data_IF_625388467814
#
_entry.id   IF_625388467814
#
_cell.length_a   1.000
_cell.length_b   1.000
_cell.length_c   1.000
_cell.angle_alpha   90.00
_cell.angle_beta   90.00
_cell.angle_gamma   90.00
#
_symmetry.space_group_name_H-M   'P 1'
#
loop_
_entity.id
_entity.type
_entity.pdbx_description
1 polymer ?
#
# COMPACT_ATOMS: atom_id res chain seq x y z
N UNK A 1 -35.18 6.73 8.74
CA UNK A 1 -34.90 5.49 9.70
C UNK A 1 -34.18 5.27 9.79
N UNK A 2 -33.06 5.19 10.85
CA UNK A 2 -31.93 3.92 11.06
C UNK A 2 -32.28 2.43 11.11
N UNK A 3 -32.22 1.91 10.44
CA UNK A 3 -32.81 0.40 10.40
C UNK A 3 -32.22 -0.47 10.99
N UNK A 4 -31.25 0.12 11.96
CA UNK A 4 -30.33 -0.54 12.70
C UNK A 4 -29.12 -1.99 11.87
N UNK A 5 -29.41 -2.09 10.84
CA UNK A 5 -28.18 -3.22 9.86
C UNK A 5 -27.08 -3.00 10.42
N UNK A 6 -26.42 -2.34 10.15
CA UNK A 6 -24.83 -1.69 10.48
C UNK A 6 -24.87 -2.21 12.13
N UNK A 7 -25.53 -1.62 12.83
CA UNK A 7 -25.18 -2.15 14.27
C UNK A 7 -25.21 -3.52 14.78
N UNK A 8 -26.28 -4.30 13.91
CA UNK A 8 -26.48 -5.82 13.81
C UNK A 8 -25.42 -6.50 13.69
N UNK A 9 -24.99 -5.69 12.33
CA UNK A 9 -23.80 -6.85 12.17
C UNK A 9 -22.83 -6.55 12.20
N UNK A 10 -21.77 -5.48 12.89
CA UNK A 10 -21.00 -5.60 14.21
C UNK A 10 -21.26 -5.96 15.05
N UNK A 11 -22.37 -5.89 15.95
CA UNK A 11 -22.79 -7.00 16.81
C UNK A 11 -22.58 -8.74 16.52
N UNK A 12 -23.47 -8.66 15.19
CA UNK A 12 -22.94 -10.46 15.33
C UNK A 12 -21.38 -10.56 14.95
N UNK A 13 -21.05 -10.27 13.86
CA UNK A 13 -18.99 -9.96 14.15
C UNK A 13 -18.49 -10.27 15.06
N UNK A 14 -18.75 -9.17 16.57
CA UNK A 14 -18.01 -9.40 17.60
C UNK A 14 -18.48 -10.54 18.77
N UNK A 15 -19.84 -11.56 18.33
CA UNK A 15 -20.35 -12.28 18.95
C UNK A 15 -20.17 -13.61 18.37
N UNK A 16 -19.44 -13.58 16.69
CA UNK A 16 -19.48 -14.79 15.99
C UNK A 16 -18.18 -15.65 16.72
N UNK A 17 -17.97 -16.78 17.32
CA UNK A 17 -17.34 -17.57 17.67
C UNK A 17 -16.89 -18.30 15.96
N UNK A 18 -17.57 -19.01 15.13
CA UNK A 18 -16.91 -19.36 14.27
C UNK A 18 -16.39 -18.59 13.54
N UNK A 19 -14.98 -19.04 13.14
CA UNK A 19 -13.89 -18.06 12.41
C UNK A 19 -14.14 -17.49 10.76
N UNK A 20 -15.20 -18.72 10.47
CA UNK A 20 -15.18 -19.10 8.85
C UNK A 20 -16.76 -17.95 8.65
N UNK A 21 -17.92 -18.47 9.51
CA UNK A 21 -18.69 -17.26 9.59
C UNK A 21 -17.99 -16.02 10.42
N UNK A 22 -17.43 -15.89 11.31
CA UNK A 22 -16.81 -14.78 11.85
C UNK A 22 -16.14 -13.61 10.01
N UNK A 23 -15.12 -13.90 9.32
CA UNK A 23 -14.85 -14.04 8.32
C UNK A 23 -15.92 -13.44 7.13
N UNK A 24 -16.67 -14.27 6.89
CA UNK A 24 -17.86 -14.23 6.11
C UNK A 24 -18.78 -12.70 6.65
N UNK A 25 -18.67 -12.49 7.73
CA UNK A 25 -19.43 -11.12 8.51
C UNK A 25 -18.38 -9.68 8.12
N UNK A 26 -17.07 -10.17 8.18
CA UNK A 26 -15.59 -9.28 8.12
C UNK A 26 -15.58 -8.57 6.50
N UNK A 27 -16.04 -9.71 5.43
CA UNK A 27 -16.43 -9.77 4.43
C UNK A 27 -17.19 -8.44 3.65
N UNK A 28 -18.26 -8.69 4.47
CA UNK A 28 -19.61 -7.92 3.99
C UNK A 28 -19.20 -6.50 4.29
N UNK A 29 -18.85 -6.62 5.55
CA UNK A 29 -18.31 -5.23 6.17
C UNK A 29 -17.80 -4.55 5.05
N UNK A 30 -16.48 -5.07 5.24
CA UNK A 30 -15.34 -4.39 4.03
C UNK A 30 -16.08 -4.25 2.53
N UNK A 31 -17.07 -4.82 2.33
CA UNK A 31 -18.05 -3.98 0.78
C UNK A 31 -18.32 -3.19 1.35
N UNK A 32 -19.21 -2.91 2.89
CA UNK A 32 -19.86 -1.92 3.23
C UNK A 32 -19.21 -0.55 2.94
N UNK A 33 -18.15 -0.79 3.66
CA UNK A 33 -17.22 0.25 4.04
C UNK A 33 -16.05 0.41 2.68
N UNK A 34 -16.22 -0.22 1.49
CA UNK A 34 -15.59 -0.19 0.87
C UNK A 34 -14.50 1.73 0.22
N UNK A 35 -15.53 2.48 0.40
CA UNK A 35 -15.01 3.93 0.44
C UNK A 35 -15.19 4.99 1.45
N UNK A 36 -15.66 3.96 2.44
CA UNK A 36 -16.12 4.61 4.05
C UNK A 36 -15.17 4.10 5.15
N UNK A 37 -14.50 4.70 5.88
CA UNK A 37 -13.73 4.71 7.18
C UNK A 37 -14.68 3.63 8.27
N UNK A 38 -13.64 2.26 8.09
CA UNK A 38 -14.43 1.53 9.06
C UNK A 38 -14.73 1.91 10.47
N UNK A 39 -15.86 1.00 10.99
CA UNK A 39 -16.44 2.18 12.53
C UNK A 39 -14.73 1.56 13.41
N UNK A 40 -14.33 2.26 13.86
CA UNK A 40 -13.55 2.46 14.82
C UNK A 40 -13.39 1.55 16.13
N UNK A 41 -14.29 0.73 16.53
CA UNK A 41 -14.33 -0.16 17.37
C UNK A 41 -14.15 -1.34 17.19
N UNK A 42 -14.53 -1.71 15.61
CA UNK A 42 -13.95 -3.30 14.83
C UNK A 42 -12.70 -3.13 13.40
N UNK A 43 -12.44 -2.00 13.46
CA UNK A 43 -11.45 -1.47 12.61
C UNK A 43 -10.17 -2.43 12.20
N UNK A 44 -9.67 -2.52 13.20
CA UNK A 44 -8.44 -3.32 13.69
C UNK A 44 -8.81 -5.24 13.93
N UNK A 45 -9.87 -5.34 14.28
CA UNK A 45 -10.00 -7.14 14.02
C UNK A 45 -10.57 -7.47 12.64
N UNK A 46 -11.12 -6.13 11.98
CA UNK A 46 -11.11 -6.72 10.52
C UNK A 46 -10.20 -6.56 9.69
N UNK A 47 -9.51 -5.62 9.68
CA UNK A 47 -7.79 -5.22 9.14
C UNK A 47 -6.92 -6.72 9.47
N UNK A 48 -7.04 -7.21 10.74
CA UNK A 48 -6.27 -7.89 10.99
C UNK A 48 -6.88 -9.53 10.85
N UNK A 49 -7.74 -9.90 10.39
CA UNK A 49 -8.67 -10.91 9.96
C UNK A 49 -7.81 -10.72 8.28
N UNK A 50 -7.89 -10.30 7.71
CA UNK A 50 -7.47 -9.91 6.50
C UNK A 50 -6.40 -10.64 6.38
N UNK A 51 -5.33 -10.12 6.95
CA UNK A 51 -3.98 -9.83 7.34
C UNK A 51 -3.81 -11.89 7.10
N UNK A 52 -2.45 -11.61 6.36
CA UNK A 52 -1.60 -11.80 5.66
C UNK A 52 -2.38 -12.03 4.11
N UNK A 53 -3.38 -13.22 4.22
CA UNK A 53 -3.75 -13.81 3.01
C UNK A 53 -4.71 -12.81 2.06
N UNK A 54 -5.44 -12.22 2.41
CA UNK A 54 -6.92 -11.94 2.00
C UNK A 54 -6.91 -10.94 1.46
N UNK A 55 -6.16 -10.25 0.21
CA UNK A 55 -5.51 -9.37 -0.78
C UNK A 55 -6.54 -8.30 -1.24
N UNK A 56 -7.72 -9.22 -1.65
CA UNK A 56 -8.55 -8.79 -2.19
C UNK A 56 -9.86 -7.93 -1.01
N UNK A 57 -10.12 -8.04 -0.18
CA UNK A 57 -10.16 -7.51 1.06
C UNK A 57 -9.99 -6.65 1.02
N UNK A 58 -8.46 -6.62 1.74
CA UNK A 58 -7.35 -5.27 1.99
C UNK A 58 -7.73 -4.48 0.88
N UNK A 59 -7.54 -4.74 -0.11
CA UNK A 59 -7.56 -3.97 -1.62
C UNK A 59 -8.73 -2.95 -1.62
N UNK A 60 -10.12 -3.79 -1.59
CA UNK A 60 -11.37 -3.12 -1.20
C UNK A 60 -10.87 -1.57 -0.02
N UNK A 61 -10.49 -2.56 0.86
CA UNK A 61 -10.52 -1.34 2.57
C UNK A 61 -9.53 -0.31 1.79
N UNK A 62 -8.78 -0.60 1.22
CA UNK A 62 -7.68 0.35 0.98
C UNK A 62 -8.29 1.49 -0.06
N UNK A 63 -9.55 1.54 -0.59
CA UNK A 63 -10.22 2.85 -1.41
C UNK A 63 -10.08 3.91 -0.73
N UNK A 64 -10.55 3.44 0.99
CA UNK A 64 -10.58 4.49 1.96
C UNK A 64 -9.04 5.10 2.78
N UNK A 65 -8.90 6.26 2.48
CA UNK A 65 -7.39 6.76 3.09
C UNK A 65 -7.13 6.17 4.61
N UNK A 66 -8.39 6.57 5.26
CA UNK A 66 -8.30 6.15 7.03
C UNK A 66 -7.77 4.55 7.07
N UNK A 67 -7.98 3.95 6.45
CA UNK A 67 -8.01 2.89 7.03
C UNK A 67 -6.58 2.00 6.36
N UNK A 68 -5.65 3.16 5.26
CA UNK A 68 -3.98 2.69 5.19
C UNK A 68 -3.25 2.60 6.52
N UNK A 69 -3.34 3.37 7.64
CA UNK A 69 -2.00 3.26 8.52
C UNK A 69 -2.44 1.64 9.13
N UNK A 70 -3.44 1.14 9.56
CA UNK A 70 -3.56 -0.02 10.11
C UNK A 70 -3.46 -1.30 9.31
N UNK A 71 -3.57 -0.80 7.64
CA UNK A 71 -3.17 -2.29 6.66
C UNK A 71 -1.80 -2.05 6.90
N UNK A 72 -1.49 -1.04 6.75
CA UNK A 72 0.04 -0.87 6.89
C UNK A 72 1.27 -1.22 8.18
N UNK A 73 0.33 -0.66 8.64
CA UNK A 73 1.10 -1.61 10.63
C UNK A 73 1.91 -2.85 10.26
N UNK A 74 2.51 -3.82 11.56
CA UNK A 74 3.53 -4.57 11.41
C UNK A 74 4.09 -4.82 10.15
N UNK A 75 4.84 -3.67 9.52
CA UNK A 75 5.37 -4.08 8.39
C UNK A 75 5.12 -4.61 7.10
N UNK A 76 3.64 -4.60 7.07
CA UNK A 76 2.63 -5.16 5.96
C UNK A 76 3.10 -4.82 4.78
N UNK A 77 3.74 -3.56 4.73
CA UNK A 77 4.46 -3.32 3.04
C UNK A 77 5.40 -4.51 2.76
N UNK A 78 5.90 -4.98 3.54
CA UNK A 78 7.34 -6.09 3.21
C UNK A 78 6.84 -7.22 3.13
N UNK A 79 5.61 -7.61 2.96
CA UNK A 79 4.61 -8.87 2.37
C UNK A 79 4.00 -8.66 1.40
N UNK A 80 3.87 -7.47 0.87
CA UNK A 80 3.22 -7.67 -0.60
C UNK A 80 4.35 -8.41 -1.56
N UNK A 81 3.32 -9.00 -1.78
CA UNK A 81 4.77 -9.48 -3.36
C UNK A 81 5.23 -10.72 -2.54
N UNK A 82 5.23 -11.43 -1.05
CA UNK A 82 6.00 -12.60 -0.94
C UNK A 82 5.12 -13.53 -1.42
N UNK A 83 4.11 -13.65 -1.45
CA UNK A 83 2.83 -14.42 -2.02
C UNK A 83 2.99 -14.72 -3.81
N UNK A 84 3.26 -15.78 -4.26
CA UNK A 84 3.12 -15.60 -5.96
C UNK A 84 1.34 -15.69 -6.15
N UNK A 85 0.66 -15.89 -5.25
CA UNK A 85 -0.87 -16.01 -5.49
C UNK A 85 -1.50 -15.00 -5.43
N UNK A 86 -2.21 -14.45 -6.41
CA UNK A 86 -3.41 -13.25 -6.13
C UNK A 86 -2.70 -12.31 -6.44
N UNK A 87 -1.74 -12.15 -7.66
CA UNK A 87 -0.60 -10.98 -7.85
C UNK A 87 -1.70 -9.75 -8.32
N UNK A 88 -2.92 -10.12 -8.99
CA UNK A 88 -3.73 -8.82 -9.64
C UNK A 88 -4.23 -8.07 -8.21
N UNK A 89 -4.71 -8.80 -7.37
CA UNK A 89 -4.95 -8.01 -5.76
C UNK A 89 -3.81 -7.27 -4.92
N UNK A 90 -3.22 -7.84 -5.10
CA UNK A 90 -2.11 -7.69 -4.88
C UNK A 90 -1.19 -6.45 -5.12
N UNK A 91 -1.70 -6.21 -6.23
CA UNK A 91 -1.38 -5.23 -7.31
C UNK A 91 -2.39 -4.00 -7.47
N UNK A 92 -3.69 -4.75 -7.14
CA UNK A 92 -4.59 -3.07 -6.73
C UNK A 92 -4.22 -2.43 -4.96
N UNK A 93 -4.00 -3.55 -3.91
CA UNK A 93 -3.87 -2.60 -2.94
C UNK A 93 -2.96 -1.94 -3.06
N UNK A 94 -1.58 -2.70 -3.92
CA UNK A 94 -0.62 -1.38 -4.05
C UNK A 94 -0.69 -0.48 -4.41
N UNK A 95 -1.70 -0.52 -5.69
CA UNK A 95 -2.00 0.66 -6.17
C UNK A 95 -2.55 1.59 -5.85
N UNK A 96 -3.95 1.50 -4.63
CA UNK A 96 -4.56 1.92 -3.84
C UNK A 96 -3.86 2.83 -2.99
N UNK A 97 -3.14 2.35 -2.16
CA UNK A 97 -2.03 2.59 -1.09
C UNK A 97 -0.83 3.94 -2.07
N UNK A 98 -0.71 3.43 -2.87
CA UNK A 98 0.16 4.87 -3.55
C UNK A 98 -0.68 5.69 -4.18
N UNK A 99 -2.19 5.68 -4.34
CA UNK A 99 -2.71 6.45 -4.98
C UNK A 99 -3.04 7.73 -3.91
N UNK A 100 -4.00 6.50 -3.34
CA UNK A 100 -4.49 7.26 -1.81
C UNK A 100 -4.13 7.36 -0.57
N UNK A 101 -2.95 7.33 -0.24
CA UNK A 101 -2.07 7.10 0.66
C UNK A 101 -1.41 8.65 1.36
N UNK A 102 -1.14 8.71 2.51
CA UNK A 102 0.29 9.90 3.17
C UNK A 102 1.18 9.81 2.07
N UNK A 103 1.67 10.79 2.36
CA UNK A 103 3.20 10.82 1.31
C UNK A 103 3.95 9.61 2.43
N UNK A 104 4.31 9.45 3.09
CA UNK A 104 4.93 8.86 4.27
C UNK A 104 4.83 7.04 3.85
N UNK A 105 3.04 7.12 3.56
CA UNK A 105 2.88 5.57 3.26
C UNK A 105 3.22 5.28 2.01
N UNK A 106 2.96 6.32 0.90
CA UNK A 106 3.37 6.34 -0.57
C UNK A 106 4.85 5.92 -0.59
N UNK A 107 5.55 6.97 0.10
CA UNK A 107 7.02 6.65 0.40
C UNK A 107 7.33 5.35 0.76
N UNK A 108 6.90 4.63 1.48
CA UNK A 108 7.30 3.22 2.17
C UNK A 108 6.94 2.43 1.28
N UNK A 109 5.60 2.27 0.83
CA UNK A 109 5.57 1.05 0.02
C UNK A 109 6.22 1.31 -1.33
N UNK A 110 5.88 2.17 -2.15
CA UNK A 110 6.92 2.33 -3.33
C UNK A 110 8.50 1.76 -3.11
N UNK A 111 9.04 2.32 -2.25
CA UNK A 111 10.55 2.05 -2.03
C UNK A 111 10.58 0.52 -1.46
N UNK A 112 9.78 -0.66 -1.05
CA UNK A 112 9.64 -1.64 -1.07
C UNK A 112 9.17 -2.43 -2.27
N UNK A 113 8.03 -2.06 -3.19
CA UNK A 113 7.52 -2.97 -3.95
C UNK A 113 8.00 -2.97 -5.61
N UNK A 114 9.16 -1.14 -5.36
CA UNK A 114 9.50 -1.22 -6.61
C UNK A 114 9.75 -2.21 -7.80
N UNK A 115 11.03 -3.27 -7.58
CA UNK A 115 11.40 -3.90 -7.70
C UNK A 115 10.41 -5.43 -8.20
N UNK A 116 9.18 -5.80 -7.34
CA UNK A 116 8.49 -6.32 -7.76
C UNK A 116 7.58 -5.78 -9.09
N UNK A 117 7.09 -4.94 -8.82
CA UNK A 117 5.99 -4.02 -9.36
C UNK A 117 6.76 -3.88 -11.12
N UNK A 118 7.97 -3.52 -11.57
CA UNK A 118 8.48 -3.54 -12.41
C UNK A 118 9.14 -5.09 -12.78
N UNK A 119 9.05 -6.24 -12.57
CA UNK A 119 9.38 -7.41 -13.18
C UNK A 119 7.58 -7.71 -13.70
N UNK A 120 6.68 -7.48 -12.86
CA UNK A 120 5.37 -7.59 -13.61
C UNK A 120 5.26 -6.51 -14.95
N UNK A 121 5.90 -5.46 -14.75
CA UNK A 121 5.46 -4.64 -15.88
C UNK A 121 6.21 -4.99 -16.96
N UNK A 122 7.58 -5.75 -16.96
CA UNK A 122 8.51 -5.50 -18.10
C UNK A 122 8.32 -7.11 -18.60
N UNK A 123 8.38 -8.15 -17.62
CA UNK A 123 8.03 -9.77 -18.52
C UNK A 123 6.73 -9.84 -19.07
N UNK A 124 7.34 -10.35 -20.65
CA UNK A 124 5.71 -10.96 -21.26
C UNK A 124 5.43 -12.21 -21.00
N UNK A 125 6.59 -12.81 -20.37
CA UNK A 125 5.91 -14.41 -19.78
C UNK A 125 6.76 -14.73 -18.15
N UNK A 126 5.50 -14.42 -17.37
CA UNK A 126 5.36 -14.84 -16.31
C UNK A 126 4.51 -16.22 -16.07
N UNK A 127 4.55 -16.99 -15.59
CA UNK A 127 4.02 -18.14 -14.85
C UNK A 127 2.56 -17.86 -14.10
N UNK A 128 1.58 -17.69 -14.69
CA UNK A 128 0.39 -17.69 -13.76
C UNK A 128 -0.12 -18.99 -12.74
N UNK A 129 0.67 -19.16 -11.40
CA UNK A 129 0.05 -20.54 -10.95
C UNK A 129 -1.67 -20.16 -10.96
N UNK A 130 -2.33 -20.88 -11.40
CA UNK A 130 -3.51 -21.06 -11.13
C UNK A 130 -3.44 -22.42 -10.00
N UNK A 131 -4.67 -22.11 -9.15
CA UNK A 131 -4.86 -23.15 -8.21
C UNK A 131 -5.69 -24.14 -8.30
N UNK A 132 -5.09 -25.27 -9.03
CA UNK A 132 -5.76 -26.58 -9.39
C UNK A 132 -6.83 -26.96 -8.27
N UNK A 133 -7.95 -26.45 -8.39
CA UNK A 133 -9.09 -26.83 -7.51
C UNK A 133 -9.35 -28.36 -7.66
N UNK A 134 -9.03 -29.19 -6.87
CA UNK A 134 -9.38 -30.50 -6.50
C UNK A 134 -11.03 -30.57 -6.67
N UNK A 135 -11.34 -31.26 -8.34
CA UNK A 135 -12.73 -31.39 -7.94
C UNK A 135 -13.06 -32.62 -8.01
N UNK A 136 -14.10 -32.96 -7.28
CA UNK A 136 -14.47 -34.40 -6.91
C UNK A 136 -14.98 -35.00 -8.11
N UNK A 137 -14.22 -35.87 -8.61
CA UNK A 137 -15.05 -36.71 -10.06
C UNK A 137 -16.17 -37.38 -9.53
N UNK A 138 -17.42 -36.56 -9.87
CA UNK A 138 -18.49 -37.24 -10.42
C UNK A 138 -19.10 -36.56 -11.99
N UNK A 139 -18.76 -37.12 -13.06
CA UNK A 139 -19.47 -37.26 -14.26
C UNK A 139 -19.73 -35.79 -14.97
N UNK A 140 -19.01 -34.90 -15.43
CA UNK A 140 -19.27 -34.20 -17.21
C UNK A 140 -18.24 -34.08 -17.44
N UNK A 141 -18.18 -35.19 -18.63
CA UNK A 141 -17.04 -35.38 -19.75
C UNK A 141 -17.21 -34.20 -21.24
N UNK A 142 -18.10 -33.78 -21.17
CA UNK A 142 -18.46 -32.61 -21.94
C UNK A 142 -18.09 -30.93 -21.06
N UNK A 143 -18.09 -31.22 -20.35
CA UNK A 143 -17.97 -29.93 -19.13
C UNK A 143 -16.32 -29.51 -19.19
N UNK A 144 -15.24 -30.50 -19.22
CA UNK A 144 -14.08 -30.61 -19.13
C UNK A 144 -13.45 -30.22 -20.57
N UNK A 145 -14.34 -30.55 -21.69
CA UNK A 145 -13.40 -29.95 -22.67
C UNK A 145 -14.27 -28.45 -23.57
N UNK A 146 -14.95 -28.32 -23.08
CA UNK A 146 -15.35 -26.48 -22.58
C UNK A 146 -14.24 -25.86 -21.69
N UNK A 147 -13.43 -26.55 -20.45
CA UNK A 147 -13.05 -25.21 -19.88
C UNK A 147 -11.67 -25.43 -20.51
N UNK A 148 -10.90 -26.76 -20.71
CA UNK A 148 -9.87 -26.68 -21.16
C UNK A 148 -9.60 -25.96 -22.64
N UNK A 149 -10.42 -25.56 -23.41
CA UNK A 149 -10.46 -24.61 -24.57
C UNK A 149 -10.65 -23.11 -23.73
N UNK A 150 -11.21 -22.96 -22.71
CA UNK A 150 -11.44 -21.44 -22.42
C UNK A 150 -10.49 -21.21 -21.31
N UNK A 151 -9.67 -22.02 -20.59
CA UNK A 151 -8.24 -21.69 -19.61
C UNK A 151 -7.06 -21.27 -20.47
N UNK A 152 -6.79 -21.10 -21.64
CA UNK A 152 -5.69 -20.41 -22.17
C UNK A 152 -6.15 -18.97 -22.50
N UNK A 153 -7.52 -19.00 -22.42
CA UNK A 153 -7.84 -17.42 -22.71
C UNK A 153 -7.91 -16.47 -21.68
N UNK A 154 -8.67 -17.22 -20.56
CA UNK A 154 -8.64 -16.98 -18.98
C UNK A 154 -7.11 -16.17 -18.62
N UNK A 155 -6.06 -17.51 -18.76
CA UNK A 155 -4.90 -17.26 -18.29
C UNK A 155 -3.93 -16.02 -18.53
N UNK A 156 -4.16 -15.99 -20.41
CA UNK A 156 -3.64 -14.80 -21.55
C UNK A 156 -4.86 -13.32 -20.79
N UNK A 157 -5.78 -12.88 -20.47
CA UNK A 157 -6.35 -12.61 -19.81
C UNK A 157 -6.20 -11.45 -18.38
N UNK A 158 -6.32 -12.34 -17.84
CA UNK A 158 -5.25 -12.15 -16.32
C UNK A 158 -3.50 -11.77 -16.60
N UNK A 159 -2.86 -12.43 -17.26
CA UNK A 159 -1.56 -11.78 -17.46
C UNK A 159 -1.57 -10.64 -18.26
N UNK A 160 -2.81 -9.99 -18.85
CA UNK A 160 -2.48 -8.53 -19.77
C UNK A 160 -3.17 -7.81 -18.62
N UNK A 161 -4.13 -8.03 -17.71
CA UNK A 161 -4.29 -7.40 -16.67
C UNK A 161 -3.28 -6.90 -15.06
N UNK A 162 -2.69 -8.09 -15.24
CA UNK A 162 -1.90 -8.02 -14.24
C UNK A 162 -0.29 -6.72 -15.13
N UNK A 163 0.00 -6.99 -16.04
CA UNK A 163 0.80 -6.55 -16.67
C UNK A 163 0.25 -4.81 -16.60
N UNK A 164 -0.77 -4.65 -17.47
CA UNK A 164 -1.42 -3.08 -17.29
C UNK A 164 -1.43 -2.61 -16.15
N UNK A 165 -2.24 -3.56 -15.25
CA UNK A 165 -2.24 -2.76 -13.45
C UNK A 165 -0.53 -2.22 -12.97
N UNK A 166 0.35 -3.70 -13.35
CA UNK A 166 1.75 -3.18 -12.92
C UNK A 166 2.18 -2.29 -13.75
N UNK A 167 2.31 -1.78 -14.43
CA UNK A 167 2.44 -0.45 -15.55
C UNK A 167 1.90 0.88 -14.95
N UNK A 168 0.61 1.11 -14.67
CA UNK A 168 -0.17 1.54 -13.92
C UNK A 168 0.32 2.41 -12.91
N UNK A 169 0.88 1.26 -11.79
CA UNK A 169 1.49 1.61 -10.44
C UNK A 169 2.50 1.93 -10.35
N UNK A 170 3.52 1.56 -11.27
CA UNK A 170 4.77 1.60 -11.71
C UNK A 170 5.05 3.09 -12.07
N UNK A 171 3.95 3.62 -12.71
CA UNK A 171 4.24 5.23 -13.11
C UNK A 171 3.95 6.32 -11.49
N UNK A 172 2.61 5.35 -10.77
CA UNK A 172 2.62 6.11 -8.94
C UNK A 172 4.21 6.24 -8.73
N UNK A 173 5.06 5.01 -8.97
CA UNK A 173 6.12 4.80 -7.98
C UNK A 173 7.52 5.47 -8.73
N UNK A 174 7.40 5.74 -10.27
CA UNK A 174 8.20 6.53 -10.66
C UNK A 174 7.96 8.00 -10.16
N UNK A 175 6.77 8.66 -9.93
CA UNK A 175 6.33 10.06 -9.76
C UNK A 175 7.02 10.23 -8.29
N UNK A 176 6.50 9.30 -7.27
CA UNK A 176 6.61 9.66 -6.11
C UNK A 176 8.09 9.52 -5.74
N UNK A 177 9.05 8.82 -5.99
CA UNK A 177 10.39 8.62 -6.38
C UNK A 177 11.33 10.08 -6.62
N UNK A 178 10.78 10.30 -7.81
CA UNK A 178 11.46 11.65 -8.74
C UNK A 178 11.12 13.02 -7.85
N UNK A 179 9.82 12.59 -7.02
CA UNK A 179 9.55 14.45 -5.99
C UNK A 179 10.70 13.95 -4.85
N UNK A 180 10.71 12.55 -4.49
CA UNK A 180 12.00 12.59 -3.43
C UNK A 180 13.30 13.36 -3.43
N UNK A 181 13.88 13.01 -4.49
CA UNK A 181 15.02 13.50 -5.18
C UNK A 181 14.75 15.41 -5.63
N UNK A 182 14.01 15.06 -5.39
CA UNK A 182 13.88 16.75 -5.90
C UNK A 182 13.71 17.71 -4.54
N UNK A 183 12.91 16.93 -3.70
CA UNK A 183 12.85 17.52 -1.89
C UNK A 183 14.06 17.14 -0.80
N UNK A 184 14.74 16.21 -1.44
CA UNK A 184 16.18 16.03 -1.10
C UNK A 184 16.88 17.41 -1.20
N UNK A 185 17.39 17.54 -2.79
CA UNK A 185 18.06 18.44 -3.22
C UNK A 185 17.87 19.63 -3.01
N UNK A 186 16.44 20.04 -2.66
CA UNK A 186 16.08 21.41 -2.01
C UNK A 186 16.55 21.36 -1.02
N UNK A 187 16.32 20.20 0.15
CA UNK A 187 16.71 20.96 1.61
C UNK A 187 18.16 20.52 1.44
N UNK A 188 18.78 20.25 1.03
CA UNK A 188 20.37 20.04 0.61
C UNK A 188 21.09 21.34 0.22
N UNK A 189 20.34 22.23 -0.69
CA UNK A 189 20.74 23.70 -0.70
C UNK A 189 20.09 24.84 0.36
N UNK A 190 19.02 24.79 1.02
CA UNK A 190 18.47 25.37 1.97
C UNK A 190 19.84 24.98 3.22
N UNK A 191 19.93 24.04 3.24
CA UNK A 191 21.02 23.79 4.43
C UNK A 191 22.43 24.53 4.35
N UNK A 192 23.11 24.29 3.28
CA UNK A 192 23.60 24.93 2.60
C UNK A 192 23.92 26.25 2.35
N UNK A 193 23.16 27.02 2.44
CA UNK A 193 22.37 28.67 2.44
C UNK A 193 22.71 29.25 3.80
N UNK A 194 21.78 28.72 4.42
CA UNK A 194 21.73 28.46 5.76
C UNK A 194 23.41 28.49 6.72
N UNK A 195 24.10 27.62 6.63
CA UNK A 195 25.32 27.20 6.69
C UNK A 195 25.85 28.08 6.54
N UNK A 196 25.99 29.14 5.28
CA UNK A 196 26.73 30.51 4.87
C UNK A 196 26.53 31.54 5.73
N UNK A 197 24.85 31.66 5.76
CA UNK A 197 24.72 32.81 6.84
C UNK A 197 25.19 32.77 8.03
N UNK A 198 25.31 31.96 8.93
CA UNK A 198 25.78 32.03 9.71
C UNK A 198 27.05 31.82 10.10
N UNK A 199 28.09 31.99 9.34
CA UNK A 199 29.82 32.00 9.25
C UNK A 199 29.80 33.19 8.83
N UNK A 200 29.05 34.73 7.81
CA UNK A 200 29.52 35.56 7.46
C UNK A 200 28.86 36.52 9.07
N UNK A 201 27.76 36.01 9.87
CA UNK A 201 28.08 37.00 11.05
C UNK A 201 28.66 36.53 12.21
N UNK A 202 29.70 35.60 12.23
CA UNK A 202 30.29 35.63 12.93
C UNK A 202 32.06 36.50 12.90
N UNK A 203 32.16 36.68 11.48
CA UNK A 203 33.63 37.69 11.76
C UNK A 203 33.14 38.48 11.74
N UNK A 204 32.00 39.27 12.01
CA UNK A 204 31.92 40.61 12.04
C UNK A 204 32.49 41.21 13.61
N UNK A 205 33.44 41.42 13.35
CA UNK A 205 34.32 42.92 14.20
C UNK A 205 34.70 43.28 15.57
N UNK A 206 35.72 42.66 15.59
CA UNK A 206 36.16 43.32 17.73
C UNK A 206 36.87 44.58 17.49
N UNK A 207 37.13 45.12 16.23
CA UNK A 207 38.47 46.61 16.63
C UNK A 207 37.10 47.27 17.53
N UNK A 208 38.00 47.35 18.71
CA UNK A 208 37.82 48.21 19.73
C UNK A 208 39.14 48.08 20.90
N UNK A 209 39.90 48.78 20.16
CA UNK A 209 40.94 49.34 20.90
C UNK A 209 41.03 50.63 21.25
N UNK A 210 40.65 49.87 23.05
CA UNK A 210 40.95 51.21 23.62
C UNK A 210 42.33 51.33 24.24
N UNK A 211 42.89 52.75 23.39
CA UNK A 211 44.01 53.32 24.00
C UNK A 211 43.77 53.95 25.50
N UNK A 212 44.35 53.33 26.70
CA UNK A 212 44.28 54.18 27.78
C UNK A 212 45.72 53.84 28.33
N UNK A 213 47.11 54.74 27.85
CA UNK A 213 47.83 55.11 28.09
C UNK A 213 48.05 56.89 28.76
N UNK A 214 48.05 56.86 30.17
CA UNK A 214 48.85 57.79 30.80
C UNK A 214 49.09 57.63 31.89
N UNK A 215 50.14 57.43 32.80
CA UNK A 215 50.50 56.80 33.81
C UNK A 215 51.11 58.35 34.02
N UNK A 216 51.36 59.15 35.77
CA UNK A 216 51.64 59.96 36.11
C UNK A 216 53.50 59.42 36.56
N UNK A 217 54.61 60.58 36.41
CA UNK A 217 56.04 60.64 36.85
C UNK A 217 56.60 61.55 36.30
#
# INVERSE_FOLDING_TARGET
MDDKTIPKLIQIFKDEKDKDIQKKFAQIIANLYKALPLPSEIRQEIIKQFKPYDFYELAVLSECRDNHEIILDDDFEKKLFEFSWEKLEQLHLTHNLLKFGSDENKKKVALVVKNKVNQFADVDDYEVEEEEEEEEEEEEEEEEEEEEQERPLRKQQTKSQIKQKAKKTLSLIRNILSRQEFDREQKEQYNEDNEKEEKEEEEGDPDNEEDDEKNDE
#
